data_IF_669301013277
#
_entry.id   IF_669301013277
#
_cell.length_a   1.000
_cell.length_b   1.000
_cell.length_c   1.000
_cell.angle_alpha   90.00
_cell.angle_beta   90.00
_cell.angle_gamma   90.00
#
_symmetry.space_group_name_H-M   'P 1'
#
loop_
_entity.id
_entity.type
_entity.pdbx_description
1 polymer ?
#
# COMPACT_ATOMS: atom_id res chain seq x y z
N UNK A 1 -13.81 -20.35 8.21
CA UNK A 1 -13.64 -19.21 6.95
C UNK A 1 -14.46 -18.36 7.68
N UNK A 2 -15.63 -18.52 7.95
CA UNK A 2 -16.75 -17.57 8.62
C UNK A 2 -15.88 -16.74 9.66
N UNK A 3 -15.51 -17.28 10.30
CA UNK A 3 -14.52 -16.22 11.83
C UNK A 3 -13.74 -15.31 11.17
N UNK A 4 -13.22 -15.32 10.17
CA UNK A 4 -11.87 -14.67 9.51
C UNK A 4 -13.05 -13.76 8.53
N UNK A 5 -14.34 -13.70 8.41
CA UNK A 5 -15.13 -12.95 7.52
C UNK A 5 -15.62 -12.17 8.17
N UNK A 6 -16.21 -12.49 9.52
CA UNK A 6 -16.82 -11.89 10.44
C UNK A 6 -15.96 -11.15 10.97
N UNK A 7 -14.65 -11.36 11.07
CA UNK A 7 -13.93 -10.19 11.83
C UNK A 7 -13.17 -8.97 10.95
N UNK A 8 -12.97 -9.56 9.76
CA UNK A 8 -13.07 -8.31 8.51
C UNK A 8 -14.27 -7.30 8.27
N UNK A 9 -15.60 -7.96 8.49
CA UNK A 9 -16.83 -7.31 8.78
C UNK A 9 -16.81 -6.09 10.07
N UNK A 10 -16.56 -6.92 11.08
CA UNK A 10 -16.29 -6.14 12.41
C UNK A 10 -15.07 -4.86 11.99
N UNK A 11 -14.17 -5.17 11.72
CA UNK A 11 -13.04 -4.07 11.50
C UNK A 11 -13.24 -3.29 11.43
N UNK A 12 -13.72 -3.50 10.01
CA UNK A 12 -13.91 -2.53 8.80
C UNK A 12 -14.85 -1.23 8.89
N UNK A 13 -16.17 -1.85 9.71
CA UNK A 13 -17.24 -1.34 10.45
C UNK A 13 -16.42 -0.61 10.97
N UNK A 14 -15.97 -0.71 12.39
CA UNK A 14 -15.72 0.03 13.25
C UNK A 14 -14.83 1.03 12.85
N UNK A 15 -13.98 0.71 11.57
CA UNK A 15 -12.62 1.73 11.23
C UNK A 15 -13.73 2.78 10.69
N UNK A 16 -14.28 2.72 9.40
CA UNK A 16 -15.45 3.14 8.65
C UNK A 16 -16.23 4.69 9.87
N UNK A 17 -16.62 3.90 10.77
CA UNK A 17 -17.25 4.50 11.55
C UNK A 17 -16.65 5.68 12.18
N UNK A 18 -14.86 5.62 12.62
CA UNK A 18 -13.67 6.67 12.93
C UNK A 18 -14.29 7.66 11.65
N UNK A 19 -14.33 7.57 10.16
CA UNK A 19 -14.40 8.36 9.08
C UNK A 19 -15.88 9.24 9.49
N UNK A 20 -16.45 9.36 10.17
CA UNK A 20 -17.62 10.31 10.39
C UNK A 20 -17.07 11.69 11.05
N UNK A 21 -16.03 11.78 11.51
CA UNK A 21 -15.12 12.87 11.95
C UNK A 21 -14.30 13.23 10.37
N UNK A 22 -15.26 14.50 10.01
CA UNK A 22 -14.57 15.00 9.20
C UNK A 22 -12.89 15.10 8.68
N UNK A 23 -11.96 15.34 9.53
CA UNK A 23 -10.52 15.55 10.17
C UNK A 23 -10.45 14.06 9.45
N UNK A 24 -10.74 12.92 9.67
CA UNK A 24 -10.17 12.09 10.06
C UNK A 24 -10.45 11.36 8.38
N UNK A 25 -12.25 11.73 7.79
CA UNK A 25 -12.06 11.56 6.64
C UNK A 25 -11.26 12.23 5.64
N UNK A 26 -10.84 13.20 6.04
CA UNK A 26 -10.16 14.41 4.92
C UNK A 26 -8.92 13.61 5.29
N UNK A 27 -8.11 13.44 5.88
CA UNK A 27 -6.95 13.12 5.84
C UNK A 27 -6.68 10.90 5.19
N UNK A 28 -7.62 10.50 5.58
CA UNK A 28 -7.83 9.08 5.08
C UNK A 28 -8.16 9.31 3.63
N UNK A 29 -9.14 10.21 3.19
CA UNK A 29 -8.91 10.58 1.45
C UNK A 29 -7.83 10.90 1.21
N UNK A 30 -7.21 12.18 1.76
CA UNK A 30 -5.75 12.63 1.15
C UNK A 30 -4.59 11.60 0.84
N UNK A 31 -4.77 10.66 1.84
CA UNK A 31 -4.10 9.19 2.02
C UNK A 31 -4.18 8.16 0.57
N UNK A 32 -5.11 8.13 0.82
CA UNK A 32 -5.81 7.51 -0.39
C UNK A 32 -5.70 8.34 -1.75
N UNK A 33 -5.50 9.30 -2.20
CA UNK A 33 -5.31 9.78 -3.54
C UNK A 33 -3.75 9.92 -3.43
N UNK A 34 -3.15 10.21 -2.18
CA UNK A 34 -1.83 10.40 -2.60
C UNK A 34 -1.39 8.90 -2.90
N UNK A 35 -1.37 8.21 -2.64
CA UNK A 35 -1.22 6.38 -2.74
C UNK A 35 -1.86 5.83 -3.83
N UNK A 36 -2.82 6.78 -4.74
CA UNK A 36 -3.13 6.15 -6.06
C UNK A 36 -2.10 5.61 -7.10
N UNK A 37 -2.19 4.32 -7.25
CA UNK A 37 -1.55 4.04 -8.62
C UNK A 37 -0.36 4.01 -7.99
N UNK A 38 0.08 3.98 -6.48
CA UNK A 38 1.66 3.87 -5.52
C UNK A 38 2.02 5.41 -6.00
N UNK A 39 1.57 6.72 -6.81
CA UNK A 39 2.43 7.67 -6.95
C UNK A 39 2.72 8.60 -6.31
N UNK A 40 2.97 8.38 -4.80
CA UNK A 40 3.40 8.74 -3.69
C UNK A 40 4.97 8.65 -3.61
N UNK A 41 4.90 6.94 -3.95
CA UNK A 41 6.08 5.85 -3.26
C UNK A 41 6.83 6.28 -4.86
N UNK A 42 5.97 6.35 -5.98
CA UNK A 42 7.08 6.56 -7.35
C UNK A 42 7.41 7.64 -7.33
N UNK A 43 6.72 8.70 -7.32
CA UNK A 43 7.75 10.38 -7.21
C UNK A 43 8.23 10.20 -6.27
N UNK A 44 8.03 9.81 -5.16
CA UNK A 44 9.29 10.02 -3.98
C UNK A 44 10.45 9.56 -4.20
N UNK A 45 10.53 8.51 -4.44
CA UNK A 45 11.89 7.48 -5.10
C UNK A 45 12.17 8.22 -6.26
N UNK A 46 11.82 8.82 -7.06
CA UNK A 46 12.39 9.36 -8.75
C UNK A 46 12.88 11.13 -7.96
N UNK A 47 12.27 11.62 -7.67
CA UNK A 47 12.43 12.63 -7.06
C UNK A 47 13.81 12.51 -5.97
N UNK A 48 14.00 11.53 -5.24
CA UNK A 48 14.76 11.42 -4.53
C UNK A 48 16.25 10.96 -5.14
N UNK A 49 16.30 10.10 -6.33
CA UNK A 49 16.93 9.87 -7.28
C UNK A 49 17.66 10.84 -7.91
N UNK A 50 16.63 11.53 -8.39
CA UNK A 50 17.40 12.82 -8.96
C UNK A 50 18.05 13.71 -8.04
N UNK A 51 17.82 13.54 -6.89
CA UNK A 51 18.81 14.92 -5.64
C UNK A 51 19.74 14.10 -4.94
N UNK A 52 19.83 12.65 -4.73
CA UNK A 52 20.88 11.83 -3.87
C UNK A 52 21.66 11.34 -5.42
N UNK A 53 22.32 12.03 -6.04
CA UNK A 53 23.42 11.61 -7.28
C UNK A 53 24.42 9.45 -6.81
N UNK A 54 24.80 9.72 -5.55
CA UNK A 54 25.97 8.58 -5.12
C UNK A 54 24.77 7.21 -4.88
N UNK A 55 23.71 7.62 -4.14
CA UNK A 55 22.82 6.49 -4.31
C UNK A 55 21.53 6.75 -5.25
N UNK A 56 22.03 6.89 -6.60
CA UNK A 56 20.97 6.98 -7.37
C UNK A 56 20.25 6.09 -8.06
N UNK A 57 21.27 5.19 -8.12
CA UNK A 57 21.07 3.27 -8.89
C UNK A 57 20.27 2.56 -7.97
N UNK A 58 20.50 2.95 -6.69
CA UNK A 58 19.40 2.07 -5.67
C UNK A 58 17.99 3.06 -5.30
N UNK A 59 18.10 4.22 -5.53
CA UNK A 59 16.68 4.81 -5.44
C UNK A 59 15.95 4.37 -6.60
N UNK A 60 16.75 4.33 -7.17
CA UNK A 60 15.54 4.06 -8.90
C UNK A 60 15.51 2.31 -9.25
N UNK A 61 16.26 1.68 -8.52
CA UNK A 61 16.22 0.12 -7.67
C UNK A 61 14.70 -0.22 -6.99
N UNK A 62 14.63 0.74 -5.97
CA UNK A 62 13.59 0.79 -4.96
C UNK A 62 12.51 1.61 -5.76
N UNK A 63 12.08 2.12 -6.50
CA UNK A 63 11.25 2.35 -7.20
C UNK A 63 11.16 1.42 -8.06
N UNK A 64 11.58 1.02 -8.99
CA UNK A 64 11.49 -0.05 -9.98
C UNK A 64 10.54 -1.63 -8.84
N UNK A 65 11.32 -1.68 -7.79
CA UNK A 65 10.71 -2.67 -7.22
C UNK A 65 9.04 -2.57 -6.32
N UNK A 66 8.67 -1.29 -6.11
CA UNK A 66 7.51 -0.65 -5.62
C UNK A 66 6.59 -0.59 -6.68
N UNK A 67 7.08 -0.21 -7.96
CA UNK A 67 6.41 -0.32 -9.28
C UNK A 67 6.10 -1.60 -9.85
N UNK A 68 7.11 -2.63 -9.58
CA UNK A 68 6.32 -4.16 -9.88
C UNK A 68 5.72 -4.80 -8.85
N UNK A 69 6.09 -4.77 -7.43
CA UNK A 69 4.71 -5.39 -6.29
C UNK A 69 3.62 -4.00 -6.62
N UNK A 70 3.15 -2.95 -6.88
CA UNK A 70 2.14 -2.42 -7.67
C UNK A 70 1.49 -3.89 -8.38
N UNK A 71 2.32 -3.91 -9.66
CA UNK A 71 1.63 -4.72 -10.96
C UNK A 71 1.34 -5.90 -10.66
N UNK A 72 2.69 -6.49 -9.52
CA UNK A 72 1.85 -8.53 -9.16
C UNK A 72 0.75 -8.45 -8.51
N UNK A 73 0.32 -6.93 -7.40
CA UNK A 73 -0.96 -6.81 -6.82
C UNK A 73 -1.87 -6.70 -7.59
N UNK A 74 -2.14 -6.27 -9.08
CA UNK A 74 -2.72 -5.85 -9.86
C UNK A 74 -3.07 -7.12 -10.75
N UNK A 75 -1.77 -8.31 -10.78
CA UNK A 75 -2.14 -9.10 -11.35
C UNK A 75 -2.86 -10.51 -10.92
N UNK A 76 -2.76 -10.02 -9.26
CA UNK A 76 -3.39 -11.40 -8.23
C UNK A 76 -5.05 -11.28 -8.31
N UNK A 77 -5.01 -9.67 -8.25
CA UNK A 77 -6.41 -8.56 -8.14
C UNK A 77 -7.54 -9.61 -9.39
N UNK A 78 -7.05 -9.77 -10.72
CA UNK A 78 -7.59 -10.50 -11.82
C UNK A 78 -7.88 -11.49 -11.32
N UNK A 79 -7.30 -12.12 -10.82
CA UNK A 79 -7.02 -13.75 -10.64
C UNK A 79 -8.26 -13.80 -9.50
N UNK A 80 -7.97 -13.30 -8.01
CA UNK A 80 -8.95 -13.95 -6.54
C UNK A 80 -10.21 -13.22 -6.60
N UNK A 81 -10.54 -11.88 -7.59
CA UNK A 81 -11.70 -11.26 -8.30
C UNK A 81 -12.54 -11.20 -6.48
N UNK A 82 -12.17 -10.61 -5.25
CA UNK A 82 -12.79 -10.78 -4.26
C UNK A 82 -13.48 -9.75 -4.45
N UNK A 83 -14.73 -9.49 -4.18
CA UNK A 83 -15.60 -8.07 -3.89
C UNK A 83 -14.95 -7.43 -2.96
N UNK A 84 -15.64 -5.95 -3.07
CA UNK A 84 -15.42 -4.79 -1.73
C UNK A 84 -16.16 -4.49 -0.62
N UNK A 85 -15.91 -4.09 0.32
CA UNK A 85 -17.26 -4.17 1.36
C UNK A 85 -18.43 -3.66 0.68
N UNK A 86 -19.45 -4.10 1.08
CA UNK A 86 -20.95 -3.79 0.54
C UNK A 86 -21.89 -3.07 1.50
N UNK A 87 -20.96 -3.47 3.09
CA UNK A 87 -22.02 -3.47 4.44
C UNK A 87 -21.48 -1.46 4.46
N UNK A 88 -20.83 -1.22 4.40
CA UNK A 88 -20.32 -0.14 4.80
C UNK A 88 -20.65 0.89 3.61
N UNK A 89 -20.76 2.27 3.53
CA UNK A 89 -20.70 3.47 2.40
C UNK A 89 -19.10 3.71 2.26
N UNK A 90 -18.65 3.60 1.21
CA UNK A 90 -16.99 4.37 0.95
C UNK A 90 -17.26 5.35 0.99
N UNK A 91 -15.91 6.19 1.29
CA UNK A 91 -15.71 7.58 1.36
C UNK A 91 -15.15 8.08 -0.07
N UNK A 92 -14.39 7.33 -0.91
CA UNK A 92 -14.08 7.13 -2.27
C UNK A 92 -14.58 6.42 -2.87
N UNK A 93 -14.27 6.92 -4.40
CA UNK A 93 -14.75 5.83 -5.55
C UNK A 93 -13.73 5.16 -5.89
N UNK A 94 -13.46 3.93 -6.32
CA UNK A 94 -12.45 3.04 -6.84
C UNK A 94 -12.50 2.72 -7.92
N UNK A 95 -11.54 2.83 -9.00
CA UNK A 95 -11.30 2.35 -10.15
C UNK A 95 -11.63 0.77 -10.64
N UNK A 96 -11.30 0.11 -9.86
CA UNK A 96 -11.82 -1.24 -9.61
C UNK A 96 -12.52 -2.44 -8.70
N UNK A 97 -13.41 -3.19 -9.31
CA UNK A 97 -14.44 -4.01 -8.39
C UNK A 97 -13.57 -4.84 -7.54
N UNK A 98 -12.43 -5.04 -7.90
CA UNK A 98 -11.64 -6.28 -6.48
C UNK A 98 -11.29 -5.54 -5.52
N UNK A 99 -11.20 -6.10 -4.61
CA UNK A 99 -10.36 -5.41 -3.46
C UNK A 99 -8.91 -6.28 -3.12
N UNK A 100 -9.18 -7.60 -3.27
CA UNK A 100 -7.39 -8.35 -3.00
C UNK A 100 -6.58 -8.20 -3.47
N UNK A 101 -5.41 -8.55 -3.72
CA UNK A 101 -4.81 -7.86 -2.57
C UNK A 101 -5.45 -6.19 -2.52
N UNK A 102 -5.02 -5.43 -1.34
CA UNK A 102 -4.86 -3.96 -1.45
C UNK A 102 -3.38 -3.58 -2.43
N UNK A 103 -3.51 -3.37 -3.27
CA UNK A 103 -2.72 -2.38 -4.08
C UNK A 103 -1.96 -1.45 -4.02
N UNK A 104 -2.52 -0.48 -3.06
CA UNK A 104 -2.06 1.02 -1.88
C UNK A 104 -1.25 -0.21 -0.82
N UNK A 105 -1.48 -0.62 -0.41
CA UNK A 105 -0.88 -1.90 0.97
C UNK A 105 0.42 -2.59 0.44
N UNK A 106 0.49 -3.12 -1.20
CA UNK A 106 1.28 -3.36 -1.53
C UNK A 106 2.45 -2.78 -2.06
N UNK A 107 2.01 -1.58 -2.65
CA UNK A 107 3.24 -0.63 -3.01
C UNK A 107 3.51 0.34 -1.95
N UNK A 108 2.98 0.81 -0.51
CA UNK A 108 2.99 1.07 0.61
C UNK A 108 4.16 0.17 1.31
N UNK A 109 3.63 -1.01 1.38
CA UNK A 109 4.92 -1.78 2.27
C UNK A 109 6.05 -2.01 1.27
N UNK A 110 5.81 -2.33 -0.36
CA UNK A 110 7.40 -2.48 -0.92
C UNK A 110 8.33 -1.37 -0.56
N UNK A 111 7.59 -0.12 -0.63
CA UNK A 111 8.45 1.08 -0.30
C UNK A 111 8.65 1.63 1.13
N UNK A 112 8.31 1.16 2.08
CA UNK A 112 8.62 0.83 3.35
C UNK A 112 10.22 0.23 3.48
N UNK A 113 9.96 -1.08 3.05
CA UNK A 113 10.76 -1.99 2.65
C UNK A 113 12.23 -1.34 1.80
N UNK A 114 12.01 -0.92 0.95
CA UNK A 114 12.83 -0.29 -0.13
C UNK A 114 13.92 0.96 0.34
N UNK A 115 13.14 2.03 0.89
CA UNK A 115 12.92 3.42 1.28
C UNK A 115 13.77 3.28 2.71
N UNK A 116 12.83 2.12 3.34
CA UNK A 116 13.37 2.02 4.80
C UNK A 116 14.91 1.40 4.83
N UNK A 117 15.66 0.42 3.69
CA UNK A 117 16.69 0.11 3.42
C UNK A 117 17.51 1.43 3.14
N UNK A 118 17.34 2.66 2.58
CA UNK A 118 18.18 3.48 2.23
C UNK A 118 18.21 4.72 3.18
N UNK A 119 17.51 4.40 4.45
CA UNK A 119 17.61 5.16 5.98
C UNK A 119 16.69 5.69 5.90
N UNK A 120 15.07 6.20 5.05
CA UNK A 120 14.33 7.06 4.99
C UNK A 120 13.34 5.91 5.93
N UNK A 121 13.13 6.25 7.58
CA UNK A 121 12.56 5.72 8.55
C UNK A 121 11.10 5.96 8.61
N UNK A 122 10.40 7.31 8.26
CA UNK A 122 9.58 7.97 8.08
C UNK A 122 9.09 7.09 6.56
N UNK A 123 9.48 6.31 6.10
CA UNK A 123 8.87 5.61 5.29
C UNK A 123 7.42 4.06 5.92
N UNK A 124 7.93 4.39 6.99
CA UNK A 124 7.23 3.28 7.31
C UNK A 124 5.85 3.52 8.25
N UNK A 125 5.92 4.84 9.30
CA UNK A 125 4.27 5.39 9.63
C UNK A 125 3.62 5.73 8.67
N UNK A 126 4.23 6.36 7.52
CA UNK A 126 3.38 6.68 6.36
C UNK A 126 3.05 5.75 4.93
N UNK A 127 3.47 4.74 5.44
CA UNK A 127 2.89 3.11 4.97
C UNK A 127 1.83 2.41 5.58
N UNK A 128 2.08 2.25 7.16
CA UNK A 128 0.94 2.19 8.11
C UNK A 128 -0.29 2.75 8.01
N UNK A 129 0.28 4.24 7.86
CA UNK A 129 -0.85 5.77 7.83
C UNK A 129 -2.06 5.04 6.61
N UNK A 130 -0.88 5.12 5.26
CA UNK A 130 -2.16 4.58 4.02
C UNK A 130 -2.54 2.94 4.13
N UNK A 131 -1.95 2.18 5.16
CA UNK A 131 -2.70 0.80 4.75
C UNK A 131 -3.80 1.15 5.79
N UNK A 132 -4.16 1.91 7.01
CA UNK A 132 -5.06 2.11 7.72
C UNK A 132 -6.29 3.15 7.17
N UNK A 133 -5.75 3.88 6.17
CA UNK A 133 -6.39 4.55 5.65
C UNK A 133 -7.77 4.26 4.89
N UNK A 134 -7.30 3.02 3.76
CA UNK A 134 -8.09 1.76 3.16
C UNK A 134 -8.97 1.33 3.58
N UNK A 135 -8.44 1.05 5.42
CA UNK A 135 -9.85 0.60 6.24
C UNK A 135 -11.02 1.81 6.44
N UNK A 136 -10.66 3.15 7.06
CA UNK A 136 -11.31 4.01 7.23
C UNK A 136 -12.24 4.50 6.12
N UNK A 137 -11.25 4.28 4.93
CA UNK A 137 -12.13 5.10 3.31
C UNK A 137 -13.41 3.55 3.27
N UNK A 138 -13.08 2.55 4.18
CA UNK A 138 -14.11 1.44 3.31
C UNK A 138 -14.19 0.62 2.09
N UNK A 139 -12.96 0.43 1.74
CA UNK A 139 -12.75 -0.09 0.36
C UNK A 139 -12.02 -1.12 0.33
N UNK A 140 -11.25 -1.58 1.47
CA UNK A 140 -10.72 -2.64 1.37
C UNK A 140 -10.91 -3.36 2.97
N UNK A 141 -11.04 -4.82 3.01
CA UNK A 141 -10.88 -6.11 4.48
C UNK A 141 -9.34 -5.74 5.17
N UNK A 142 -9.47 -5.56 6.85
CA UNK A 142 -8.33 -6.10 6.89
C UNK A 142 -7.38 -7.11 6.66
N UNK A 143 -8.00 -8.41 5.99
CA UNK A 143 -6.94 -8.84 5.58
C UNK A 143 -6.70 -8.65 3.87
N UNK A 144 -7.38 -7.78 3.23
CA UNK A 144 -6.67 -7.84 1.71
C UNK A 144 -5.59 -6.72 2.49
N UNK A 145 -5.82 -5.33 3.42
CA UNK A 145 -4.55 -4.96 3.60
C UNK A 145 -3.47 -5.81 3.44
N UNK A 146 -3.55 -6.79 4.94
CA UNK A 146 -2.35 -7.52 5.60
C UNK A 146 -1.60 -8.21 4.53
N UNK A 147 -2.36 -8.84 3.42
CA UNK A 147 -2.39 -9.51 2.60
C UNK A 147 -1.26 -8.62 1.40
N UNK A 148 -2.17 -7.87 1.36
CA UNK A 148 -1.40 -6.46 0.43
C UNK A 148 0.04 -6.36 0.82
N UNK A 149 0.22 -6.12 2.26
CA UNK A 149 1.17 -5.28 3.07
C UNK A 149 2.45 -6.54 2.51
N UNK A 150 2.14 -7.57 2.69
CA UNK A 150 3.30 -8.84 2.93
C UNK A 150 3.67 -8.85 1.75
N UNK A 151 2.76 -9.06 0.69
CA UNK A 151 3.26 -9.24 -0.52
C UNK A 151 3.98 -8.37 -1.56
N UNK A 152 4.00 -7.03 -0.90
CA UNK A 152 4.85 -5.70 -0.86
C UNK A 152 6.02 -5.97 -0.25
N UNK A 153 6.12 -6.57 1.11
CA UNK A 153 7.14 -6.58 1.50
C UNK A 153 7.94 -7.75 1.06
N UNK A 154 7.65 -9.13 1.07
CA UNK A 154 8.03 -9.36 0.40
C UNK A 154 8.91 -9.51 -0.58
N UNK A 155 8.01 -9.01 -1.62
CA UNK A 155 8.42 -8.68 -3.04
C UNK A 155 10.18 -7.57 -3.10
N UNK A 156 9.84 -6.37 -2.16
CA UNK A 156 10.95 -5.92 -1.76
C UNK A 156 12.16 -6.45 -0.74
N UNK A 157 11.92 -7.29 0.03
CA UNK A 157 12.63 -8.23 1.28
C UNK A 157 13.54 -9.17 -0.23
N UNK A 158 13.03 -10.31 -0.58
CA UNK A 158 13.48 -10.73 -1.44
C UNK A 158 14.53 -10.31 -2.84
N UNK A 159 14.26 -8.85 -2.86
CA UNK A 159 15.45 -8.26 -3.99
C UNK A 159 16.06 -7.25 -3.30
N UNK A 160 16.43 -7.09 -2.29
CA UNK A 160 17.07 -6.30 -1.53
C UNK A 160 18.54 -6.53 -1.66
N UNK A 161 18.90 -7.28 -2.01
CA UNK A 161 20.58 -7.48 -2.58
C UNK A 161 20.57 -7.04 -4.18
N UNK A 162 19.82 -7.46 -4.68
CA UNK A 162 19.41 -6.23 -5.66
C UNK A 162 19.89 -5.15 -5.44
N UNK A 163 18.63 -4.44 -5.12
CA UNK A 163 18.18 -3.00 -4.51
C UNK A 163 19.74 -2.37 -4.03
N UNK A 164 20.51 -3.33 -3.44
CA UNK A 164 22.17 -2.82 -2.77
C UNK A 164 23.08 -2.52 -3.91
N UNK A 165 22.89 -3.28 -5.25
CA UNK A 165 24.06 -3.23 -6.37
C UNK A 165 24.17 -5.30 -6.53
N UNK A 166 24.30 -5.89 -5.81
CA UNK A 166 24.53 -7.18 -5.89
C UNK A 166 25.78 -7.04 -5.67
N UNK A 167 26.31 -6.40 -4.53
CA UNK A 167 28.37 -6.78 -4.16
C UNK A 167 27.93 -8.43 -3.87
N UNK A 168 28.35 -8.91 -4.22
CA UNK A 168 29.09 -10.97 -3.62
C UNK A 168 29.54 -9.99 -2.71
#
# INVERSE_FOLDING_TARGET
>A
MDDLDDMDHRIVTALRACGTDPRVAGAARALSWAGEHGALWLAGGLAAAAVDGPRRGAWLRGTALTAGAHLVSMGVKRVVRRPRPTHVTPLVRTAGRHSFPSSHATSAAAAAVAFGALGVRAAWPLAAAVCVSRLVVGVHYPSDVAAGAALGALTAGLAADWMRGGRP
#
